data_IF_442503083202
#
_entry.id   IF_442503083202
#
_cell.length_a   1.000
_cell.length_b   1.000
_cell.length_c   1.000
_cell.angle_alpha   90.00
_cell.angle_beta   90.00
_cell.angle_gamma   90.00
#
_symmetry.space_group_name_H-M   'P 1'
#
loop_
_entity.id
_entity.type
_entity.pdbx_description
1 polymer ?
#
# COMPACT_ATOMS: atom_id res chain seq x y z
N UNK A 1 5.57 8.38 7.96
CA UNK A 1 4.30 7.91 7.24
C UNK A 1 4.81 6.80 6.00
N UNK A 2 4.45 6.15 6.18
CA UNK A 2 4.59 4.73 5.28
C UNK A 2 4.45 5.13 3.47
N UNK A 3 5.15 5.23 2.50
CA UNK A 3 5.20 5.18 1.00
C UNK A 3 5.70 4.00 0.22
N UNK A 4 5.18 4.17 -0.99
CA UNK A 4 5.40 3.18 -1.79
C UNK A 4 6.31 3.28 -2.83
N UNK A 5 7.20 3.54 -3.45
CA UNK A 5 7.91 4.26 -4.38
C UNK A 5 8.27 3.44 -5.48
N UNK A 6 7.56 3.52 -6.88
CA UNK A 6 8.22 2.88 -8.11
C UNK A 6 8.94 3.32 -9.08
N UNK A 7 10.12 2.76 -8.99
CA UNK A 7 11.02 3.78 -10.27
C UNK A 7 10.82 3.04 -11.52
N UNK A 8 10.92 3.15 -12.73
CA UNK A 8 10.71 2.75 -14.04
C UNK A 8 11.96 3.78 -14.76
N UNK A 9 12.98 2.70 -14.74
CA UNK A 9 14.34 3.16 -15.60
C UNK A 9 15.22 2.48 -16.51
N UNK A 10 15.52 2.84 -17.72
CA UNK A 10 16.12 1.64 -18.48
C UNK A 10 17.82 1.21 -17.89
N UNK A 11 17.62 -0.33 -17.84
CA UNK A 11 18.95 -0.88 -16.89
C UNK A 11 20.22 -0.77 -17.13
N UNK A 12 20.31 0.16 -18.52
CA UNK A 12 21.44 0.64 -19.26
C UNK A 12 22.04 1.87 -17.98
N UNK A 13 20.87 2.27 -17.63
CA UNK A 13 21.00 3.67 -16.64
C UNK A 13 21.11 3.24 -15.61
N UNK A 14 22.21 2.06 -15.06
CA UNK A 14 22.29 1.21 -13.54
C UNK A 14 22.88 1.98 -13.20
N UNK A 15 24.33 1.90 -13.66
CA UNK A 15 25.33 2.71 -13.18
C UNK A 15 24.90 4.51 -12.43
N UNK A 16 24.44 4.81 -13.40
CA UNK A 16 23.36 6.43 -12.70
C UNK A 16 22.97 6.34 -11.90
N UNK A 17 22.13 5.36 -11.54
CA UNK A 17 20.57 4.75 -10.52
C UNK A 17 22.08 4.92 -9.17
N UNK A 18 22.67 3.83 -9.45
CA UNK A 18 23.49 3.77 -8.36
C UNK A 18 24.67 4.92 -7.10
N UNK A 19 25.00 5.96 -9.02
CA UNK A 19 26.00 6.94 -8.19
C UNK A 19 24.82 8.58 -8.08
N UNK A 20 23.39 8.08 -8.22
CA UNK A 20 22.90 8.94 -7.92
C UNK A 20 21.95 8.34 -6.57
N UNK A 21 22.24 6.73 -5.90
CA UNK A 21 22.23 6.55 -4.62
C UNK A 21 23.30 7.17 -3.82
N UNK A 22 24.34 6.73 -4.24
CA UNK A 22 25.87 7.05 -3.34
C UNK A 22 26.03 8.47 -3.02
N UNK A 23 25.16 9.33 -4.00
CA UNK A 23 25.54 10.68 -3.71
C UNK A 23 24.97 11.64 -2.72
N UNK A 24 25.40 12.10 -1.52
CA UNK A 24 24.90 12.65 -0.49
C UNK A 24 24.44 12.04 0.33
N UNK A 25 23.94 12.33 1.71
CA UNK A 25 23.17 11.44 2.84
C UNK A 25 21.69 11.73 2.60
N UNK A 26 20.55 10.43 2.71
CA UNK A 26 19.38 10.61 3.19
C UNK A 26 19.23 10.98 4.41
N UNK A 27 18.28 12.16 4.21
CA UNK A 27 17.97 12.54 5.75
C UNK A 27 17.62 11.73 6.57
N UNK A 28 17.56 12.10 7.97
CA UNK A 28 17.46 10.94 9.17
C UNK A 28 16.20 10.13 9.34
N UNK A 29 15.06 11.02 8.71
CA UNK A 29 13.62 10.97 8.88
C UNK A 29 13.04 9.77 7.78
N UNK A 30 14.24 9.75 6.53
CA UNK A 30 14.09 8.41 5.69
C UNK A 30 14.80 7.04 6.36
N UNK A 31 13.45 5.85 6.40
CA UNK A 31 13.72 4.61 6.80
C UNK A 31 13.59 3.77 5.52
N UNK A 32 14.36 3.29 5.35
CA UNK A 32 14.37 2.15 4.23
C UNK A 32 13.87 0.92 4.47
N UNK A 33 12.73 0.61 4.40
CA UNK A 33 11.79 -1.03 5.23
C UNK A 33 12.17 -2.00 4.14
N UNK A 34 12.54 -2.02 2.77
CA UNK A 34 12.95 -2.38 1.63
C UNK A 34 12.92 -2.44 0.43
N UNK A 35 13.39 -3.09 -0.68
CA UNK A 35 14.00 -2.51 -2.02
C UNK A 35 13.72 -3.79 -2.63
N UNK A 36 13.31 -3.56 -3.80
CA UNK A 36 12.90 -5.10 -4.63
C UNK A 36 13.26 -4.40 -6.22
N UNK A 37 14.63 -5.25 -6.58
CA UNK A 37 14.20 -5.10 -8.37
C UNK A 37 13.09 -5.80 -8.93
N UNK A 38 12.43 -5.58 -9.85
CA UNK A 38 11.37 -6.38 -11.02
C UNK A 38 12.36 -7.15 -11.79
N UNK A 39 11.85 -8.19 -12.68
CA UNK A 39 12.44 -8.90 -13.59
C UNK A 39 12.53 -7.87 -14.59
N UNK A 40 11.98 -6.60 -14.61
CA UNK A 40 12.10 -5.80 -15.50
C UNK A 40 12.68 -4.63 -15.31
N UNK A 41 12.49 -3.52 -15.78
CA UNK A 41 12.74 -1.81 -15.69
C UNK A 41 12.25 -1.43 -14.69
N UNK A 42 11.36 -1.79 -14.00
CA UNK A 42 11.04 -1.27 -12.41
C UNK A 42 11.42 -1.96 -11.12
N UNK A 43 11.80 -1.18 -9.89
CA UNK A 43 12.14 -1.23 -9.21
C UNK A 43 11.28 -0.64 -7.91
N UNK A 44 10.53 -1.24 -6.82
CA UNK A 44 10.09 -1.19 -5.57
C UNK A 44 10.59 -0.29 -4.54
N UNK A 45 10.41 0.75 -4.05
CA UNK A 45 10.99 0.85 -2.47
C UNK A 45 9.80 1.31 -1.43
N UNK A 46 10.35 0.45 -0.67
CA UNK A 46 8.99 0.51 0.57
C UNK A 46 9.94 1.50 1.91
N UNK A 47 9.65 2.96 2.39
CA UNK A 47 10.00 3.47 2.53
C UNK A 47 9.09 4.57 3.51
N UNK A 48 9.66 5.13 4.76
CA UNK A 48 9.11 5.99 5.57
C UNK A 48 9.76 7.19 5.61
N UNK A 49 9.30 8.09 5.74
CA UNK A 49 9.35 9.72 5.19
C UNK A 49 8.41 10.80 6.87
N UNK A 50 8.60 11.48 7.02
CA UNK A 50 8.06 12.65 7.88
C UNK A 50 8.00 13.91 7.63
N UNK A 51 8.81 14.18 6.57
CA UNK A 51 8.76 16.02 6.12
C UNK A 51 8.91 15.78 4.45
N UNK A 52 8.69 16.80 4.22
CA UNK A 52 9.03 17.10 2.70
C UNK A 52 10.78 16.81 2.26
N UNK A 53 11.48 17.16 3.00
CA UNK A 53 12.98 17.30 2.46
C UNK A 53 12.58 15.39 2.13
N UNK A 54 12.29 14.60 2.99
CA UNK A 54 12.57 13.07 2.54
C UNK A 54 11.48 12.90 1.26
N UNK A 55 10.73 13.64 1.23
CA UNK A 55 10.57 13.00 -0.62
C UNK A 55 10.94 14.05 -1.53
N UNK A 56 11.78 15.21 -1.27
CA UNK A 56 12.85 15.47 -2.45
C UNK A 56 14.17 14.83 -2.66
N UNK A 57 14.15 14.25 -1.32
CA UNK A 57 15.51 13.46 -1.39
C UNK A 57 15.56 11.89 -2.17
N UNK A 58 13.79 11.72 -1.98
CA UNK A 58 13.43 10.23 -3.23
C UNK A 58 13.14 10.87 -4.65
N UNK A 59 12.83 11.95 -5.02
CA UNK A 59 12.71 12.67 -6.13
C UNK A 59 13.56 12.79 -7.40
N UNK A 60 14.83 12.81 -6.36
CA UNK A 60 15.83 12.67 -7.13
C UNK A 60 16.29 11.86 -8.21
N UNK A 61 15.79 10.65 -7.75
CA UNK A 61 15.47 9.23 -9.11
C UNK A 61 15.22 9.57 -10.21
N UNK A 62 14.13 10.55 -10.21
CA UNK A 62 13.47 10.64 -11.24
C UNK A 62 14.66 11.41 -12.56
N UNK A 63 15.83 12.58 -12.12
CA UNK A 63 16.79 12.26 -12.86
C UNK A 63 17.02 11.00 -13.73
N UNK A 64 17.05 9.61 -13.14
CA UNK A 64 17.88 8.79 -13.88
C UNK A 64 16.32 7.73 -14.80
N UNK A 65 14.84 8.24 -13.96
CA UNK A 65 13.91 7.02 -14.79
C UNK A 65 13.05 8.12 -14.22
N UNK A 66 11.49 7.43 -13.88
CA UNK A 66 10.42 8.22 -13.27
C UNK A 66 10.52 7.08 -12.38
N UNK A 67 9.80 8.27 -11.18
CA UNK A 67 9.93 8.18 -9.81
C UNK A 67 8.04 7.83 -9.53
N UNK A 68 7.28 7.49 -9.57
CA UNK A 68 5.80 7.49 -8.96
C UNK A 68 5.95 7.23 -6.83
N UNK A 69 6.05 8.11 -6.35
CA UNK A 69 5.55 8.08 -5.49
C UNK A 69 3.86 7.70 -4.46
N UNK A 70 4.02 6.79 -3.89
CA UNK A 70 2.04 7.17 -2.96
C UNK A 70 2.47 6.76 -1.70
N UNK A 71 1.45 7.08 -0.76
CA UNK A 71 1.72 6.61 0.52
C UNK A 71 0.44 5.64 0.84
N UNK A 72 1.54 4.38 1.52
CA UNK A 72 0.54 3.27 1.82
C UNK A 72 0.01 3.67 3.36
N UNK A 73 -1.66 3.79 3.26
CA UNK A 73 -2.18 3.64 3.96
C UNK A 73 -2.42 2.16 4.87
N UNK A 74 -2.60 1.15 4.29
CA UNK A 74 -2.44 -0.47 4.57
C UNK A 74 -1.45 -1.03 4.64
N UNK A 75 -1.20 -2.25 5.84
CA UNK A 75 0.23 -2.41 6.06
C UNK A 75 -0.24 -3.99 6.45
N UNK A 76 0.68 -4.99 5.72
CA UNK A 76 0.94 -6.53 5.31
C UNK A 76 0.25 -7.13 6.42
N UNK A 77 -0.03 -6.81 7.44
CA UNK A 77 -1.05 -7.35 8.31
C UNK A 77 -2.46 -7.57 8.06
N UNK A 78 -3.01 -6.35 7.71
CA UNK A 78 -4.32 -6.64 6.85
C UNK A 78 -4.54 -7.53 6.00
N UNK A 79 -3.72 -7.45 4.74
CA UNK A 79 -3.45 -8.40 3.76
C UNK A 79 -3.18 -9.84 4.34
N UNK A 80 -2.36 -10.19 5.14
CA UNK A 80 -1.95 -11.37 5.68
C UNK A 80 -3.42 -12.05 6.45
N UNK A 81 -3.84 -11.33 7.15
CA UNK A 81 -5.26 -12.15 8.21
C UNK A 81 -6.54 -12.21 6.84
N UNK A 82 -6.74 -11.40 5.91
CA UNK A 82 -7.15 -11.80 4.53
C UNK A 82 -6.72 -12.56 3.55
N UNK A 83 -5.24 -12.88 3.33
CA UNK A 83 -5.27 -13.87 2.97
C UNK A 83 -5.33 -15.30 3.52
N UNK A 84 -5.01 -15.34 4.80
CA UNK A 84 -5.37 -16.38 5.90
C UNK A 84 -6.80 -16.79 6.28
N UNK A 85 -7.41 -15.70 5.67
CA UNK A 85 -9.05 -16.13 6.32
C UNK A 85 -9.26 -15.77 7.19
N UNK A 86 -8.21 -15.37 8.21
CA UNK A 86 -8.55 -15.21 9.85
C UNK A 86 -9.07 -13.66 9.86
N UNK A 87 -10.73 -13.80 10.03
CA UNK A 87 -11.50 -12.18 10.21
C UNK A 87 -10.99 -12.01 11.69
N UNK A 88 -10.90 -12.47 12.40
CA UNK A 88 -10.44 -12.20 14.15
C UNK A 88 -9.63 -10.84 14.30
N UNK A 89 -8.77 -11.63 13.24
CA UNK A 89 -7.58 -10.89 13.62
C UNK A 89 -7.18 -9.81 12.77
N UNK A 90 -7.95 -10.05 11.50
CA UNK A 90 -8.87 -8.67 10.69
C UNK A 90 -9.70 -7.58 11.59
N UNK A 91 -9.90 -8.27 12.38
CA UNK A 91 -11.01 -7.19 13.21
C UNK A 91 -10.22 -6.61 14.22
N UNK A 92 -9.34 -7.17 14.43
CA UNK A 92 -8.03 -6.82 15.52
C UNK A 92 -7.57 -6.16 15.62
N UNK A 93 -6.96 -6.50 14.10
CA UNK A 93 -6.12 -5.02 12.53
C UNK A 93 -7.05 -3.70 12.74
N UNK A 94 -8.07 -3.81 12.61
CA UNK A 94 -8.89 -2.85 12.18
C UNK A 94 -9.21 -1.92 13.24
N UNK A 95 -9.58 -2.29 14.94
CA UNK A 95 -9.72 -1.61 15.88
C UNK A 95 -8.15 -1.20 16.58
N UNK A 96 -7.23 -1.81 16.00
CA UNK A 96 -5.51 -1.10 16.10
C UNK A 96 -4.65 0.12 15.69
N UNK A 97 -5.91 0.08 14.45
CA UNK A 97 -5.44 1.19 12.88
C UNK A 97 -6.55 2.38 13.26
N UNK A 98 -6.44 3.36 12.75
CA UNK A 98 -7.17 4.24 12.46
C UNK A 98 -8.17 3.71 11.51
N UNK A 99 -9.80 3.94 11.72
CA UNK A 99 -10.86 3.39 10.92
C UNK A 99 -10.66 3.77 10.03
N UNK A 100 -11.04 3.78 8.05
CA UNK A 100 -11.14 4.05 7.15
C UNK A 100 -12.13 5.32 7.30
N UNK A 101 -11.88 6.52 6.91
CA UNK A 101 -13.25 7.65 7.46
C UNK A 101 -13.89 7.00 6.79
N UNK A 102 -15.32 7.08 6.97
CA UNK A 102 -16.85 6.11 6.58
C UNK A 102 -17.43 5.20 7.39
N UNK A 103 -16.73 4.04 7.15
CA UNK A 103 -17.41 2.74 8.05
C UNK A 103 -16.80 2.37 9.34
N UNK A 104 -17.90 1.76 9.89
CA UNK A 104 -17.92 0.91 11.44
C UNK A 104 -17.03 -0.18 10.69
N UNK A 105 -16.29 -0.50 12.12
CA UNK A 105 -15.70 -2.00 12.05
C UNK A 105 -16.62 -3.24 11.84
N UNK A 106 -17.42 -3.08 12.25
CA UNK A 106 -18.25 -3.78 12.13
C UNK A 106 -19.03 -4.80 10.74
N UNK A 107 -19.37 -2.91 9.66
CA UNK A 107 -19.84 -2.63 8.40
C UNK A 107 -18.16 -3.55 7.45
N UNK A 108 -17.25 -3.16 8.15
CA UNK A 108 -16.08 -3.71 7.09
C UNK A 108 -16.08 -4.90 7.14
N UNK A 109 -15.80 -5.61 8.21
CA UNK A 109 -15.96 -7.14 9.12
C UNK A 109 -16.96 -7.97 8.03
N UNK A 110 -18.37 -7.21 7.98
CA UNK A 110 -19.65 -8.09 7.98
C UNK A 110 -19.35 -8.19 6.14
N UNK A 111 -18.64 -7.26 5.48
CA UNK A 111 -18.25 -7.49 3.68
C UNK A 111 -17.24 -8.49 3.92
N UNK A 112 -16.46 -8.26 4.38
CA UNK A 112 -15.10 -10.02 4.40
C UNK A 112 -16.17 -10.89 4.44
N UNK A 113 -16.95 -11.22 5.71
CA UNK A 113 -17.28 -12.65 5.93
C UNK A 113 -18.91 -13.10 4.72
N UNK A 114 -19.25 -12.36 4.12
CA UNK A 114 -19.93 -12.47 2.75
C UNK A 114 -19.34 -13.04 1.83
N UNK A 115 -17.92 -12.44 1.41
CA UNK A 115 -17.14 -12.55 0.74
C UNK A 115 -16.23 -14.12 1.13
N UNK A 116 -15.92 -14.10 2.36
CA UNK A 116 -15.15 -15.56 2.90
C UNK A 116 -16.89 -17.08 2.25
N UNK A 117 -17.77 -17.03 2.77
CA UNK A 117 -19.20 -17.47 2.63
C UNK A 117 -19.54 -17.39 1.25
N UNK A 118 -19.29 -16.98 0.57
CA UNK A 118 -19.84 -17.36 -0.88
C UNK A 118 -19.44 -18.25 -1.63
N UNK A 119 -20.51 -19.01 -2.17
CA UNK A 119 -20.04 -20.35 -3.05
C UNK A 119 -19.00 -20.03 -3.97
N UNK A 120 -18.79 -18.81 -4.82
CA UNK A 120 -17.77 -18.68 -5.62
C UNK A 120 -17.31 -17.36 -5.66
N UNK A 121 -16.34 -16.87 -6.90
CA UNK A 121 -15.96 -15.62 -6.72
C UNK A 121 -16.46 -15.16 -7.53
N UNK A 122 -17.81 -15.05 -8.37
CA UNK A 122 -18.56 -14.51 -8.98
C UNK A 122 -19.68 -13.74 -7.86
N UNK A 123 -20.55 -14.74 -6.77
CA UNK A 123 -21.17 -14.73 -6.00
C UNK A 123 -20.16 -13.41 -4.96
N UNK A 124 -19.44 -13.57 -4.59
CA UNK A 124 -18.64 -12.77 -3.52
C UNK A 124 -18.55 -11.70 -4.07
N UNK A 125 -18.30 -11.06 -5.54
CA UNK A 125 -18.52 -9.95 -6.29
C UNK A 125 -19.49 -9.38 -6.03
N UNK A 126 -20.76 -10.07 -6.73
CA UNK A 126 -22.13 -9.83 -6.50
C UNK A 126 -22.48 -9.19 -4.60
N UNK A 127 -21.95 -9.79 -4.08
CA UNK A 127 -22.25 -9.83 -2.20
C UNK A 127 -21.39 -8.37 -1.80
N UNK A 128 -20.24 -8.12 -2.56
CA UNK A 128 -19.52 -6.84 -2.16
C UNK A 128 -20.22 -5.58 -2.81
N UNK A 129 -20.97 -6.02 -4.17
CA UNK A 129 -21.49 -4.68 -4.48
C UNK A 129 -22.69 -4.48 -4.45
N UNK A 130 -23.47 -5.58 -3.54
CA UNK A 130 -24.60 -5.00 -2.81
C UNK A 130 -24.11 -4.83 -1.42
N UNK A 131 -23.59 -4.98 -0.41
CA UNK A 131 -22.96 -4.08 0.56
C UNK A 131 -22.66 -3.00 0.35
N UNK A 132 -22.04 -2.50 -1.28
CA UNK A 132 -21.57 -1.08 -1.20
C UNK A 132 -23.18 0.02 -1.37
N UNK A 133 -23.96 -0.84 -2.04
CA UNK A 133 -25.48 -0.24 -2.48
C UNK A 133 -26.71 -0.36 -0.73
N UNK A 134 -26.03 -1.17 0.01
CA UNK A 134 -26.45 -0.90 1.40
C UNK A 134 -26.01 0.25 2.40
N UNK A 135 -24.41 0.03 2.42
CA UNK A 135 -24.05 1.15 2.90
C UNK A 135 -24.38 3.02 2.48
N UNK A 136 -24.42 2.97 0.96
CA UNK A 136 -25.28 4.40 -0.05
C UNK A 136 -26.23 5.18 0.97
N UNK A 137 -26.80 3.67 1.12
CA UNK A 137 -28.54 4.01 1.11
C UNK A 137 -29.17 4.23 2.52
N UNK A 138 -27.47 3.58 3.41
CA UNK A 138 -27.93 3.84 5.03
C UNK A 138 -26.82 4.93 5.57
N UNK A 139 -26.27 5.93 4.67
CA UNK A 139 -25.46 6.93 5.09
C UNK A 139 -26.17 8.35 4.07
N UNK A 140 -27.14 7.84 3.91
CA UNK A 140 -28.04 9.13 3.21
C UNK A 140 -28.80 9.72 4.30
#
# INVERSE_FOLDING_TARGET
>A
MLFVSILTSDRARDPELWATIWQGSPPPSVNLIGAYNLGNDKRVFIWEGESVADTQFMDRFNEVGVLETSPAFDRTSGWRAAFAKDIDTFRNNLMAGRPSAGHSVESTVDLRSRGMNALNRHAARAAARQWVAEQESAGG
#
